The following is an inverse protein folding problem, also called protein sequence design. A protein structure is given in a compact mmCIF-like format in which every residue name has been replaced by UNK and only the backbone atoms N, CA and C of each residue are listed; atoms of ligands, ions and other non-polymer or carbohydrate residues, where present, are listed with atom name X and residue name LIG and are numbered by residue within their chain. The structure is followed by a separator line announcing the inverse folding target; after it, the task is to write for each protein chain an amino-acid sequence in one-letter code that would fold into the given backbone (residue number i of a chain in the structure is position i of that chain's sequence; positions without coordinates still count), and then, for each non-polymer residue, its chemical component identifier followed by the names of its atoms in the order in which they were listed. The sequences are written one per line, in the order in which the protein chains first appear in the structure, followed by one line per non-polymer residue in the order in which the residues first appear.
data_IF_698692002505
#
_entry.id   IF_698692002505
#
_cell.length_a   1.000
_cell.length_b   1.000
_cell.length_c   1.000
_cell.angle_alpha   90.00
_cell.angle_beta   90.00
_cell.angle_gamma   90.00
#
_symmetry.space_group_name_H-M   'P 1'
#
loop_
_entity.id
_entity.type
_entity.pdbx_description
1 polymer ?
#
# COMPACT_ATOMS: atom_id res chain seq x y z
N UNK A 1 -16.19 -8.09 -25.45
CA UNK A 1 -16.51 -7.21 -23.78
C UNK A 1 -15.57 -7.85 -22.97
N UNK A 2 -14.81 -6.53 -22.32
CA UNK A 2 -13.85 -6.07 -22.06
C UNK A 2 -13.89 -6.84 -20.87
N UNK A 3 -12.73 -7.59 -20.02
CA UNK A 3 -12.37 -8.38 -18.93
C UNK A 3 -12.15 -7.05 -17.51
N UNK A 4 -12.60 -7.01 -16.61
CA UNK A 4 -12.85 -6.07 -15.78
C UNK A 4 -11.52 -6.27 -14.88
N UNK A 5 -10.33 -5.59 -14.68
CA UNK A 5 -9.58 -6.02 -13.60
C UNK A 5 -9.86 -5.60 -12.26
N UNK A 6 -10.23 -7.15 -11.62
CA UNK A 6 -10.51 -6.73 -9.97
C UNK A 6 -9.38 -6.60 -9.67
N UNK A 7 -8.61 -5.32 -9.28
CA UNK A 7 -7.80 -4.95 -8.42
C UNK A 7 -8.33 -4.86 -7.32
N UNK A 8 -9.24 -6.41 -6.62
CA UNK A 8 -9.88 -5.36 -5.02
C UNK A 8 -8.32 -5.92 -4.08
N UNK A 9 -7.88 -4.44 -3.90
CA UNK A 9 -6.87 -4.55 -2.59
C UNK A 9 -5.36 -5.00 -3.26
N UNK A 10 -5.04 -4.71 -4.53
CA UNK A 10 -3.65 -4.29 -5.30
C UNK A 10 -3.44 -3.50 -6.01
N UNK A 11 -2.52 -2.63 -5.94
CA UNK A 11 -1.96 -1.42 -6.50
C UNK A 11 -2.18 -1.97 -8.20
N UNK A 12 -3.06 -1.59 -8.66
CA UNK A 12 -3.00 -1.29 -10.71
C UNK A 12 -1.54 -0.13 -10.90
N UNK A 13 -0.50 -1.30 -11.26
CA UNK A 13 1.03 -0.30 -10.93
C UNK A 13 0.65 -0.07 -12.52
N UNK A 14 0.01 0.16 -13.24
CA UNK A 14 0.01 0.41 -14.47
C UNK A 14 -0.93 2.02 -14.86
N UNK A 15 -2.08 1.76 -13.62
CA UNK A 15 -3.14 3.02 -13.84
C UNK A 15 -2.12 4.12 -12.62
N UNK A 16 -1.36 3.83 -11.64
CA UNK A 16 0.26 4.46 -10.94
C UNK A 16 1.02 4.96 -11.83
N UNK A 17 1.39 4.27 -12.81
CA UNK A 17 2.43 4.66 -14.24
C UNK A 17 1.72 6.04 -14.82
N UNK A 18 0.35 5.82 -15.21
CA UNK A 18 -0.36 6.68 -15.93
C UNK A 18 -0.52 8.17 -15.05
N UNK A 19 -1.07 7.44 -14.05
CA UNK A 19 -0.94 9.33 -12.98
C UNK A 19 -0.05 9.67 -13.05
N UNK A 20 1.44 8.80 -12.49
CA UNK A 20 2.10 10.16 -12.39
C UNK A 20 2.66 10.42 -13.94
N UNK A 21 2.85 9.79 -14.95
CA UNK A 21 3.30 10.39 -16.31
C UNK A 21 1.61 11.67 -16.61
N UNK A 22 0.80 11.41 -16.31
CA UNK A 22 -0.25 12.50 -16.59
C UNK A 22 0.17 13.54 -15.60
N UNK A 23 0.60 13.41 -14.37
CA UNK A 23 1.06 14.53 -13.48
C UNK A 23 2.36 15.46 -13.72
N UNK A 24 3.06 14.48 -14.41
CA UNK A 24 4.51 15.26 -14.63
C UNK A 24 3.89 15.82 -16.04
N UNK A 25 3.34 15.96 -16.80
CA UNK A 25 2.88 16.50 -18.49
C UNK A 25 2.65 17.51 -17.88
N UNK A 26 1.00 17.44 -17.21
CA UNK A 26 0.21 18.80 -16.42
C UNK A 26 1.27 19.66 -15.20
N UNK A 27 2.42 18.81 -15.32
CA UNK A 27 2.96 20.06 -14.11
C UNK A 27 2.43 20.30 -12.36
N UNK A 28 1.45 18.70 -12.39
CA UNK A 28 0.70 18.72 -10.93
C UNK A 28 2.14 18.09 -10.31
N UNK A 29 1.88 18.65 -8.84
CA UNK A 29 2.74 17.97 -7.66
C UNK A 29 2.41 16.29 -7.54
N UNK A 30 3.37 15.72 -6.95
CA UNK A 30 3.99 14.48 -7.10
C UNK A 30 3.56 13.96 -5.77
N UNK A 31 4.14 14.50 -5.02
CA UNK A 31 4.66 14.02 -3.27
C UNK A 31 3.43 14.94 -2.37
N UNK A 32 2.98 16.05 -2.65
CA UNK A 32 1.45 16.73 -2.31
C UNK A 32 0.19 16.08 -1.59
N UNK A 33 -0.84 16.38 -0.84
CA UNK A 33 -1.41 15.63 0.16
C UNK A 33 -2.57 14.91 -1.26
N UNK A 34 -2.55 15.77 -2.36
CA UNK A 34 -2.85 15.34 -3.96
C UNK A 34 -2.14 14.69 -4.85
N UNK A 35 -1.03 14.71 -4.39
CA UNK A 35 0.03 13.80 -5.19
C UNK A 35 -0.28 12.58 -5.71
N UNK A 36 0.28 12.20 -7.15
CA UNK A 36 0.64 11.03 -7.71
C UNK A 36 1.07 10.24 -6.80
N UNK A 37 1.92 10.12 -6.13
CA UNK A 37 2.50 9.02 -5.36
C UNK A 37 1.96 9.12 -3.59
N UNK A 38 0.65 10.08 -3.67
CA UNK A 38 -0.22 9.63 -2.13
C UNK A 38 -0.58 8.18 -2.14
N UNK A 39 -1.14 7.81 -2.94
CA UNK A 39 -1.69 6.29 -2.91
C UNK A 39 -0.53 5.51 -2.79
N UNK A 40 0.30 5.26 -3.31
CA UNK A 40 1.66 4.64 -3.13
C UNK A 40 2.33 4.41 -1.76
N UNK A 41 2.72 6.09 -1.11
CA UNK A 41 3.44 5.83 0.28
C UNK A 41 2.31 5.28 1.29
N UNK A 42 0.88 6.02 1.02
CA UNK A 42 -0.33 5.05 2.23
C UNK A 42 0.11 3.82 2.01
N UNK A 43 0.06 3.16 1.14
CA UNK A 43 -0.09 1.64 0.79
C UNK A 43 1.26 1.18 1.36
N UNK A 44 2.71 1.77 1.48
CA UNK A 44 4.04 1.40 1.75
C UNK A 44 3.82 1.34 3.50
N UNK A 45 3.20 2.87 3.89
CA UNK A 45 3.05 2.67 5.44
C UNK A 45 2.41 1.57 5.68
N UNK A 46 1.21 1.39 5.38
CA UNK A 46 -0.06 0.07 5.38
C UNK A 46 0.69 -1.27 5.90
N UNK A 47 1.29 -1.65 4.77
CA UNK A 47 2.12 -2.72 4.33
C UNK A 47 3.16 -2.67 5.87
N UNK A 48 3.88 -1.58 6.18
CA UNK A 48 5.19 -1.80 7.09
C UNK A 48 4.18 -2.17 8.35
N UNK A 49 2.94 -1.34 8.49
CA UNK A 49 2.64 -1.34 9.35
C UNK A 49 1.24 -2.98 10.25
N UNK A 50 0.77 -3.01 8.94
CA UNK A 50 0.32 -4.63 8.85
C UNK A 50 1.45 -5.57 9.26
N UNK A 51 2.73 -6.14 8.62
CA UNK A 51 4.02 -6.56 9.19
C UNK A 51 4.39 -6.40 10.55
N UNK A 52 4.32 -5.22 10.93
CA UNK A 52 4.53 -4.97 12.61
C UNK A 52 3.43 -5.43 13.18
N UNK A 53 2.33 -4.96 12.97
CA UNK A 53 0.65 -5.99 14.06
C UNK A 53 0.98 -7.73 13.78
N UNK A 54 1.46 -8.33 12.73
CA UNK A 54 1.90 -9.49 12.45
C UNK A 54 3.19 -10.30 13.30
N UNK A 55 3.87 -9.56 13.12
CA UNK A 55 5.33 -9.74 13.95
C UNK A 55 5.31 -9.91 15.50
N UNK A 56 4.36 -8.69 16.02
CA UNK A 56 4.04 -8.38 17.14
C UNK A 56 2.90 -9.58 17.94
N UNK A 57 1.93 -10.11 16.90
CA UNK A 57 0.74 -10.90 17.46
C UNK A 57 1.87 -12.22 17.25
N UNK A 58 2.34 -12.60 16.67
CA UNK A 58 3.27 -13.80 16.09
C UNK A 58 4.53 -14.04 17.25
N UNK A 59 4.77 -13.32 17.81
CA UNK A 59 6.24 -13.52 18.56
C UNK A 59 5.70 -13.39 20.30
N UNK A 60 4.06 -12.95 20.50
CA UNK A 60 3.13 -12.81 21.94
C UNK A 60 2.47 -14.33 21.72
N UNK A 61 2.47 -15.22 20.52
CA UNK A 61 2.02 -15.98 20.63
C UNK A 61 2.89 -17.43 20.86
N UNK A 62 4.39 -16.85 20.88
CA UNK A 62 5.75 -17.64 21.10
C UNK A 62 5.66 -17.43 23.34
N UNK A 63 5.27 -16.55 23.41
CA UNK A 63 4.86 -16.45 24.88
C UNK A 63 4.05 -17.28 25.78
N UNK A 64 3.09 -18.26 24.60
CA UNK A 64 2.23 -19.22 25.29
C UNK A 64 2.69 -19.82 26.70
N UNK A 65 1.91 -19.05 27.67
CA UNK A 65 1.97 -19.23 29.13
C UNK A 65 2.01 -21.05 29.47
N UNK A 66 2.87 -21.78 28.89
CA UNK A 66 3.42 -23.27 29.62
C UNK A 66 4.34 -22.77 31.14
N UNK A 67 3.66 -22.71 31.65
CA UNK A 67 4.06 -22.33 33.72
C UNK A 67 3.02 -22.95 34.35
N UNK A 68 2.55 -24.49 34.27
CA UNK A 68 2.57 -25.46 35.17
C UNK A 68 2.56 -26.94 34.28
#
# INVERSE_FOLDING_TARGET
MSQANRTTGLVDYKELETNILSSIREGRPLTERDGALTPFVKRLLESSLEGEIKNHLSAKSEENNRRN
#
